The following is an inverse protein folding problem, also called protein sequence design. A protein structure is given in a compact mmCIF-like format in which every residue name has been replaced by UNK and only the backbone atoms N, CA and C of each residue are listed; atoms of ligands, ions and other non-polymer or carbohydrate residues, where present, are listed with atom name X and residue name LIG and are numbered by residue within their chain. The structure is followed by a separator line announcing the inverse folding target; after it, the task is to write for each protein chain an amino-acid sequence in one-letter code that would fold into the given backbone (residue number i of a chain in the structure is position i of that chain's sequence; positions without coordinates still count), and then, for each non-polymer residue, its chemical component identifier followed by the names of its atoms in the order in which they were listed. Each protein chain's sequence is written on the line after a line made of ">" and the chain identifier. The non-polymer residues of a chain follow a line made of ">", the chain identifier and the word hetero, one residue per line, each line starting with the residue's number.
data_IF_980781779196
#
_entry.id   IF_980781779196
#
_cell.length_a   1.000
_cell.length_b   1.000
_cell.length_c   1.000
_cell.angle_alpha   90.00
_cell.angle_beta   90.00
_cell.angle_gamma   90.00
#
_symmetry.space_group_name_H-M   'P 1'
#
loop_
_entity.id
_entity.type
_entity.pdbx_description
1 polymer ?
#
# COMPACT_ATOMS: atom_id res chain seq x y z
N UNK A 1 -28.66 6.58 10.23
CA UNK A 1 -29.66 5.83 9.43
C UNK A 1 -28.80 6.28 8.39
N UNK A 2 -27.96 5.70 7.26
CA UNK A 2 -28.08 6.01 5.81
C UNK A 2 -29.03 6.00 5.06
N UNK A 3 -29.56 6.60 3.87
CA UNK A 3 -30.52 6.63 3.30
C UNK A 3 -29.67 6.53 1.98
N UNK A 4 -30.30 5.37 1.44
CA UNK A 4 -29.82 4.66 0.44
C UNK A 4 -30.71 5.31 -1.13
N UNK A 5 -30.71 6.28 -1.85
CA UNK A 5 -31.18 6.72 -2.42
C UNK A 5 -30.94 5.44 -3.92
N UNK A 6 -31.88 5.38 -4.22
CA UNK A 6 -32.12 4.05 -5.30
C UNK A 6 -32.46 5.22 -6.58
N UNK A 7 -31.04 5.10 -7.31
CA UNK A 7 -31.36 5.56 -9.00
C UNK A 7 -31.57 4.75 -9.87
N UNK A 8 -32.36 4.78 -10.84
CA UNK A 8 -32.36 3.66 -11.96
C UNK A 8 -31.06 3.82 -12.64
N UNK A 9 -29.79 2.62 -13.12
CA UNK A 9 -29.07 3.01 -14.09
C UNK A 9 -28.97 4.21 -15.04
N UNK A 10 -29.68 4.20 -15.33
CA UNK A 10 -30.47 5.54 -16.89
C UNK A 10 -31.11 6.55 -16.68
N UNK A 11 -30.38 7.01 -14.95
CA UNK A 11 -31.07 8.08 -14.49
C UNK A 11 -29.77 8.40 -13.99
N UNK A 12 -28.84 8.05 -14.01
CA UNK A 12 -26.99 8.53 -13.73
C UNK A 12 -26.86 9.72 -14.67
N UNK A 13 -26.11 10.45 -14.02
CA UNK A 13 -25.70 11.74 -15.11
C UNK A 13 -24.74 10.79 -15.55
N UNK A 14 -23.72 11.89 -16.08
CA UNK A 14 -22.37 10.94 -17.09
C UNK A 14 -21.02 11.09 -15.96
N UNK A 15 -21.45 12.12 -15.01
CA UNK A 15 -20.49 11.67 -13.45
C UNK A 15 -20.66 10.95 -13.07
N UNK A 16 -21.57 10.85 -12.86
CA UNK A 16 -22.36 9.80 -11.72
C UNK A 16 -21.75 7.83 -12.33
N UNK A 17 -22.00 8.01 -13.32
CA UNK A 17 -21.69 7.08 -14.41
C UNK A 17 -19.88 6.71 -14.46
N UNK A 18 -19.47 7.86 -14.23
CA UNK A 18 -18.17 7.77 -14.73
C UNK A 18 -17.64 7.65 -13.56
N UNK A 19 -17.48 7.88 -12.12
CA UNK A 19 -17.33 7.70 -10.81
C UNK A 19 -18.02 6.47 -10.48
N UNK A 20 -18.53 5.66 -10.78
CA UNK A 20 -19.15 4.24 -10.30
C UNK A 20 -18.28 3.15 -11.53
N UNK A 21 -17.53 3.87 -12.59
CA UNK A 21 -16.89 2.72 -13.28
C UNK A 21 -15.38 3.12 -13.33
N UNK A 22 -15.07 3.60 -12.28
CA UNK A 22 -13.57 4.48 -12.57
C UNK A 22 -12.84 3.50 -11.60
N UNK A 23 -12.14 3.00 -12.20
CA UNK A 23 -11.32 1.36 -11.72
C UNK A 23 -9.98 1.88 -11.29
N UNK A 24 -9.35 3.12 -11.19
CA UNK A 24 -8.20 4.01 -11.25
C UNK A 24 -7.75 4.41 -9.86
N UNK A 25 -9.42 4.80 -8.73
CA UNK A 25 -9.12 5.58 -7.90
C UNK A 25 -8.17 5.41 -6.48
N UNK A 26 -7.73 4.24 -6.42
CA UNK A 26 -6.36 4.16 -5.45
C UNK A 26 -5.13 4.15 -5.78
N UNK A 27 -4.74 3.96 -7.15
CA UNK A 27 -2.97 4.27 -7.13
C UNK A 27 -2.69 5.37 -7.39
N UNK A 28 -3.37 6.40 -7.12
CA UNK A 28 -2.33 7.99 -7.02
C UNK A 28 -2.62 8.16 -5.85
N UNK A 29 -2.76 7.96 -4.25
CA UNK A 29 -2.52 8.46 -3.33
C UNK A 29 -1.06 7.83 -3.01
N UNK A 30 -0.70 6.88 -3.42
CA UNK A 30 -0.08 6.05 -2.36
C UNK A 30 2.05 6.54 -3.75
N UNK A 31 1.77 7.65 -4.38
CA UNK A 31 2.79 7.67 -5.25
C UNK A 31 3.90 8.35 -4.23
N UNK A 32 3.85 9.58 -3.95
CA UNK A 32 4.32 10.11 -2.81
C UNK A 32 4.90 9.44 -1.77
N UNK A 33 4.16 8.83 -1.23
CA UNK A 33 4.64 7.68 -0.26
C UNK A 33 5.71 6.86 -0.89
N UNK A 34 5.69 6.04 -1.62
CA UNK A 34 6.55 5.12 -2.69
C UNK A 34 8.09 5.78 -2.83
N UNK A 35 7.91 6.75 -3.52
CA UNK A 35 8.67 7.83 -3.86
C UNK A 35 9.45 7.83 -2.45
N UNK A 36 9.27 8.32 -1.48
CA UNK A 36 9.83 8.97 -0.16
C UNK A 36 10.80 7.00 0.45
N UNK A 37 10.21 5.93 0.66
CA UNK A 37 10.97 5.01 1.21
C UNK A 37 11.48 4.88 0.15
N UNK A 38 11.61 4.97 -1.27
CA UNK A 38 12.57 4.54 -2.51
C UNK A 38 14.34 5.74 -1.65
N UNK A 39 13.81 6.80 -2.08
CA UNK A 39 14.73 7.98 -1.84
C UNK A 39 14.95 7.70 -0.20
N UNK A 40 14.54 6.86 0.64
CA UNK A 40 15.59 6.48 1.71
C UNK A 40 16.52 5.23 1.95
N UNK A 41 15.85 4.11 1.29
CA UNK A 41 16.62 3.19 1.45
C UNK A 41 17.45 3.64 0.22
N UNK A 42 17.65 4.32 -0.86
CA UNK A 42 18.76 4.71 -1.58
C UNK A 42 19.89 5.07 -0.80
N UNK A 43 19.46 6.12 0.18
CA UNK A 43 20.53 6.90 1.06
C UNK A 43 20.95 5.79 2.05
N UNK A 44 20.21 5.54 2.53
CA UNK A 44 20.55 4.68 4.09
C UNK A 44 20.70 3.26 4.03
N UNK A 45 20.31 2.52 2.69
CA UNK A 45 20.53 0.89 2.39
C UNK A 45 20.01 0.22 3.62
N UNK A 46 20.60 -0.85 4.27
CA UNK A 46 19.79 -1.84 4.90
C UNK A 46 19.34 -1.18 6.36
N UNK A 47 19.73 -0.18 6.95
CA UNK A 47 19.29 0.97 7.90
C UNK A 47 17.93 1.18 7.42
N UNK A 48 17.20 1.98 6.73
CA UNK A 48 15.73 1.91 6.21
C UNK A 48 15.18 0.65 5.84
N UNK A 49 15.69 -0.43 5.61
CA UNK A 49 15.04 -1.68 5.98
C UNK A 49 14.35 -1.72 6.80
N UNK A 50 15.16 -2.20 7.73
CA UNK A 50 15.16 -2.30 9.31
C UNK A 50 14.35 -1.00 10.09
N UNK A 51 14.20 0.16 10.08
CA UNK A 51 13.31 0.63 10.33
C UNK A 51 11.78 0.71 10.00
N UNK A 52 12.01 0.38 8.45
CA UNK A 52 10.43 0.20 7.88
C UNK A 52 9.66 -1.10 8.39
N UNK A 53 10.69 -2.45 8.13
CA UNK A 53 10.05 -3.41 9.19
C UNK A 53 9.90 -3.11 10.74
N UNK A 54 10.30 -2.35 11.46
CA UNK A 54 9.96 -2.59 12.99
C UNK A 54 8.51 -1.10 13.00
N UNK A 55 8.57 -0.57 11.93
CA UNK A 55 7.44 0.24 11.92
C UNK A 55 6.37 -0.08 11.53
N UNK A 56 6.14 -0.70 10.23
CA UNK A 56 5.47 -2.02 9.68
C UNK A 56 4.79 -3.16 10.32
N UNK A 57 6.04 -3.79 10.04
CA UNK A 57 5.59 -4.90 10.73
C UNK A 57 5.66 -5.12 12.50
N UNK A 58 6.03 -4.25 13.05
CA UNK A 58 6.18 -4.36 14.64
C UNK A 58 7.50 -5.18 15.02
N UNK A 59 8.06 -5.73 14.12
CA UNK A 59 9.79 -6.74 14.62
C UNK A 59 11.08 -5.98 14.21
N UNK A 60 12.03 -6.16 15.23
CA UNK A 60 13.16 -5.73 15.14
C UNK A 60 14.23 -6.56 14.37
N UNK A 61 14.51 -6.40 13.44
CA UNK A 61 15.95 -7.71 12.85
C UNK A 61 16.94 -7.18 12.72
N UNK A 62 17.77 -8.48 13.46
CA UNK A 62 19.37 -8.42 13.08
C UNK A 62 19.65 -8.81 11.65
N UNK A 63 19.26 -9.86 11.24
CA UNK A 63 20.12 -10.30 9.62
C UNK A 63 18.69 -9.75 8.89
N UNK A 64 19.13 -9.62 7.42
CA UNK A 64 18.20 -9.78 6.49
C UNK A 64 18.18 -10.66 5.86
N UNK A 65 18.90 -11.62 5.65
CA UNK A 65 18.69 -13.06 5.20
C UNK A 65 18.46 -13.90 5.84
N UNK A 66 17.36 -14.89 5.91
CA UNK A 66 17.16 -15.63 6.30
C UNK A 66 18.27 -17.01 5.99
N UNK A 67 18.91 -17.34 7.65
CA UNK A 67 19.96 -18.57 8.12
C UNK A 67 19.47 -19.80 7.11
N UNK A 68 20.44 -20.39 6.33
CA UNK A 68 19.95 -22.04 5.49
C UNK A 68 19.68 -22.95 7.15
N UNK A 69 19.91 -22.75 8.29
CA UNK A 69 19.10 -23.33 9.22
C UNK A 69 17.47 -23.16 9.47
N UNK A 70 17.35 -22.11 9.06
CA UNK A 70 15.93 -21.57 9.25
C UNK A 70 15.17 -21.97 7.94
N UNK A 71 15.43 -22.30 7.11
CA UNK A 71 15.00 -22.55 6.06
C UNK A 71 14.58 -23.70 5.92
N UNK A 72 15.65 -25.22 6.48
CA UNK A 72 15.24 -26.66 6.71
C UNK A 72 14.38 -26.84 7.71
N UNK A 73 14.14 -25.83 9.03
CA UNK A 73 13.41 -26.34 9.86
C UNK A 73 11.80 -25.52 9.55
N UNK A 74 11.68 -24.64 8.44
CA UNK A 74 10.02 -24.68 7.80
C UNK A 74 9.22 -26.10 7.16
#
# INVERSE_FOLDING_TARGET
>A
MVQMIHKHLSELTAQESQRLLDRAGGIQDVTDTVSGILGDVKKQGDAALRQYTRQFDGVDIDEIEVDNNTIKAA
#
